data_IF_003796057812
#
_entry.id   IF_003796057812
#
_cell.length_a   1.000
_cell.length_b   1.000
_cell.length_c   1.000
_cell.angle_alpha   90.00
_cell.angle_beta   90.00
_cell.angle_gamma   90.00
#
_symmetry.space_group_name_H-M   'P 1'
#
loop_
_entity.id
_entity.type
_entity.pdbx_description
1 polymer ?
#
# COMPACT_ATOMS: atom_id res chain seq x y z
N UNK A 1 -13.02 -32.09 -59.66
CA UNK A 1 -13.38 -32.86 -58.03
C UNK A 1 -11.74 -32.81 -57.37
N UNK A 2 -10.93 -32.58 -57.78
CA UNK A 2 -9.54 -33.15 -56.92
C UNK A 2 -9.17 -31.40 -55.92
N UNK A 3 -8.91 -30.44 -56.74
CA UNK A 3 -9.22 -28.94 -57.06
C UNK A 3 -9.54 -28.32 -55.58
N UNK A 4 -10.86 -28.89 -55.71
CA UNK A 4 -12.60 -28.21 -54.33
C UNK A 4 -11.69 -28.72 -53.30
N UNK A 5 -10.89 -30.18 -53.13
CA UNK A 5 -10.45 -30.55 -51.90
C UNK A 5 -9.31 -30.57 -51.13
N UNK A 6 -8.51 -29.33 -51.90
CA UNK A 6 -7.33 -29.36 -51.57
C UNK A 6 -7.28 -28.14 -51.37
N UNK A 7 -8.24 -26.93 -51.47
CA UNK A 7 -8.22 -26.02 -51.13
C UNK A 7 -9.06 -25.73 -49.33
N UNK A 8 -10.41 -26.80 -49.62
CA UNK A 8 -10.99 -27.17 -48.30
C UNK A 8 -9.86 -27.64 -47.42
N UNK A 9 -9.42 -28.86 -47.44
CA UNK A 9 -8.29 -28.91 -46.92
C UNK A 9 -7.00 -27.90 -46.25
N UNK A 10 -6.76 -26.53 -46.89
CA UNK A 10 -5.77 -25.88 -46.63
C UNK A 10 -6.56 -24.73 -45.93
N UNK A 11 -7.70 -24.44 -46.28
CA UNK A 11 -8.52 -24.02 -45.03
C UNK A 11 -8.94 -24.51 -43.86
N UNK A 12 -9.19 -25.90 -43.99
CA UNK A 12 -9.01 -26.42 -42.30
C UNK A 12 -7.77 -26.25 -41.46
N UNK A 13 -6.69 -26.53 -42.52
CA UNK A 13 -5.61 -25.59 -41.91
C UNK A 13 -4.89 -24.83 -41.08
N UNK A 14 -5.34 -23.90 -42.07
CA UNK A 14 -5.39 -22.46 -41.60
C UNK A 14 -6.26 -21.67 -40.78
N UNK A 15 -7.95 -22.01 -40.37
CA UNK A 15 -8.35 -22.13 -39.46
C UNK A 15 -8.08 -22.92 -38.12
N UNK A 16 -7.40 -24.22 -38.10
CA UNK A 16 -7.11 -24.77 -36.94
C UNK A 16 -5.50 -24.43 -36.37
N UNK A 17 -4.96 -23.43 -37.69
CA UNK A 17 -3.87 -23.00 -37.23
C UNK A 17 -4.08 -21.88 -36.36
N UNK A 18 -5.14 -20.94 -36.74
CA UNK A 18 -5.44 -19.78 -35.69
C UNK A 18 -6.16 -20.32 -35.46
N UNK A 19 -7.00 -21.08 -34.55
CA UNK A 19 -7.54 -21.26 -33.32
C UNK A 19 -6.56 -22.16 -32.63
N UNK A 20 -5.00 -22.36 -32.91
CA UNK A 20 -4.06 -23.11 -31.99
C UNK A 20 -3.47 -21.23 -31.33
N UNK A 21 -3.05 -20.51 -32.58
CA UNK A 21 -2.80 -19.70 -31.87
C UNK A 21 -3.10 -18.65 -31.38
N UNK A 22 -4.56 -18.42 -31.47
CA UNK A 22 -5.21 -17.50 -30.32
C UNK A 22 -5.67 -18.81 -28.49
N UNK A 23 -5.45 -19.68 -28.43
CA UNK A 23 -5.21 -20.39 -27.23
C UNK A 23 -3.92 -20.53 -26.90
N UNK A 24 -3.39 -19.84 -27.67
CA UNK A 24 -1.14 -19.81 -27.14
C UNK A 24 -1.61 -18.39 -26.48
N UNK A 25 -2.25 -17.44 -26.38
CA UNK A 25 -1.78 -16.38 -26.33
C UNK A 25 -2.99 -15.88 -25.02
N UNK A 26 -3.44 -16.66 -24.34
CA UNK A 26 -4.45 -16.79 -22.87
C UNK A 26 -4.24 -17.50 -21.56
N UNK A 27 -3.16 -18.43 -21.87
CA UNK A 27 -3.03 -19.32 -20.33
C UNK A 27 -1.58 -18.38 -19.96
N UNK A 28 -1.76 -17.65 -19.48
CA UNK A 28 -1.03 -17.14 -17.63
C UNK A 28 -1.29 -17.80 -17.15
N UNK A 29 -0.13 -19.16 -16.74
CA UNK A 29 -0.47 -19.95 -15.97
C UNK A 29 -0.42 -19.76 -14.19
N UNK A 30 -1.86 -20.21 -14.35
CA UNK A 30 -2.11 -19.70 -12.74
C UNK A 30 -1.02 -20.83 -11.89
N UNK A 31 -0.08 -20.39 -11.32
CA UNK A 31 0.84 -20.55 -10.64
C UNK A 31 0.29 -21.87 -9.33
N UNK A 32 0.29 -23.05 -9.67
CA UNK A 32 -0.21 -23.84 -7.85
C UNK A 32 0.23 -22.92 -6.72
N UNK A 33 -0.60 -23.01 -5.77
CA UNK A 33 -0.01 -22.75 -4.62
C UNK A 33 1.47 -23.00 -3.74
N UNK A 34 1.57 -24.16 -4.30
CA UNK A 34 3.04 -24.50 -4.01
C UNK A 34 4.43 -23.86 -4.99
N UNK A 35 3.97 -23.26 -5.67
CA UNK A 35 4.78 -22.34 -6.64
C UNK A 35 4.43 -21.04 -7.10
N UNK A 36 3.90 -20.46 -6.15
CA UNK A 36 3.79 -18.69 -6.48
C UNK A 36 4.65 -17.76 -6.12
N UNK A 37 5.73 -18.64 -5.76
CA UNK A 37 7.19 -17.81 -5.35
C UNK A 37 8.14 -17.99 -6.29
N UNK A 38 8.61 -19.12 -7.22
CA UNK A 38 9.26 -19.59 -8.36
C UNK A 38 9.54 -18.21 -9.10
N UNK A 39 9.53 -17.41 -9.08
CA UNK A 39 9.79 -16.15 -9.62
C UNK A 39 11.44 -16.24 -10.48
N UNK A 40 11.41 -15.76 -12.02
CA UNK A 40 12.26 -16.10 -12.77
C UNK A 40 13.38 -15.03 -12.42
N UNK A 41 12.86 -13.76 -12.72
CA UNK A 41 13.34 -12.06 -12.23
C UNK A 41 12.31 -11.54 -11.62
N UNK A 42 12.90 -10.60 -11.02
CA UNK A 42 12.68 -9.35 -10.19
C UNK A 42 12.68 -7.93 -10.87
N UNK A 43 11.76 -7.32 -10.96
CA UNK A 43 11.87 -6.05 -11.82
C UNK A 43 11.23 -5.10 -11.54
N UNK A 44 11.56 -3.72 -11.31
CA UNK A 44 11.31 -2.33 -11.19
C UNK A 44 9.53 -2.24 -12.10
N UNK A 45 8.69 -1.97 -11.33
CA UNK A 45 7.47 -1.97 -12.48
C UNK A 45 6.82 -0.73 -12.01
N UNK A 46 6.33 -0.24 -13.36
CA UNK A 46 5.60 0.94 -13.16
C UNK A 46 3.89 0.55 -13.22
N UNK A 47 2.82 1.68 -12.70
CA UNK A 47 1.24 0.85 -12.95
C UNK A 47 1.10 0.85 -14.31
N UNK A 48 0.46 -0.14 -14.73
CA UNK A 48 -0.24 -0.19 -16.25
C UNK A 48 -1.63 -0.17 -16.09
N UNK A 49 -2.60 -0.42 -15.10
CA UNK A 49 -3.73 0.15 -15.66
C UNK A 49 -4.13 1.23 -14.92
N UNK A 50 -4.92 2.49 -15.17
CA UNK A 50 -5.14 3.65 -15.17
C UNK A 50 -6.83 3.98 -14.82
N UNK A 51 -7.57 4.70 -14.66
CA UNK A 51 -8.38 4.59 -13.83
C UNK A 51 -9.17 5.92 -14.07
N UNK A 52 -9.54 6.55 -15.00
CA UNK A 52 -10.00 8.12 -14.50
C UNK A 52 -11.15 8.42 -13.97
N UNK A 53 -11.03 9.15 -13.41
CA UNK A 53 -12.55 9.80 -12.50
C UNK A 53 -12.75 11.31 -12.45
N UNK A 54 -13.88 11.83 -12.28
CA UNK A 54 -13.90 13.16 -11.94
C UNK A 54 -13.19 14.17 -11.10
N UNK A 55 -12.96 13.51 -10.03
CA UNK A 55 -12.01 13.95 -8.94
C UNK A 55 -10.27 13.84 -9.20
N UNK A 56 -9.99 12.74 -10.05
CA UNK A 56 -8.50 12.46 -10.36
C UNK A 56 -8.51 10.98 -10.60
N UNK A 57 -7.60 10.31 -10.32
CA UNK A 57 -6.74 9.07 -10.91
C UNK A 57 -6.30 8.20 -9.99
N UNK A 58 -6.69 7.07 -10.54
CA UNK A 58 -6.71 5.64 -9.79
C UNK A 58 -5.55 5.24 -10.69
N UNK A 59 -4.34 4.61 -10.59
CA UNK A 59 -3.00 3.59 -11.07
C UNK A 59 -3.18 2.39 -10.53
N UNK A 60 -3.10 1.73 -10.88
CA UNK A 60 -2.59 -0.08 -10.19
C UNK A 60 -1.40 -0.96 -11.15
N UNK A 61 -0.85 -1.61 -10.40
CA UNK A 61 0.00 -2.61 -10.91
C UNK A 61 -0.49 -3.16 -11.30
N UNK A 62 0.05 -4.21 -11.94
CA UNK A 62 -0.98 -5.62 -12.83
C UNK A 62 -0.36 -6.94 -11.58
N UNK A 63 -1.13 -6.79 -10.79
CA UNK A 63 -1.47 -7.90 -9.66
C UNK A 63 -0.64 -9.51 -10.40
N UNK A 64 -1.30 -9.45 -11.12
CA UNK A 64 -0.83 -11.20 -11.95
C UNK A 64 0.57 -10.74 -12.55
N UNK A 65 1.33 -9.84 -12.38
CA UNK A 65 3.17 -10.93 -12.35
C UNK A 65 3.34 -11.32 -11.45
N UNK A 66 4.22 -12.10 -11.57
CA UNK A 66 4.77 -13.17 -10.15
C UNK A 66 5.51 -12.37 -9.49
N UNK A 67 5.97 -11.45 -8.98
CA UNK A 67 6.20 -10.66 -7.65
C UNK A 67 5.29 -10.64 -7.59
N UNK A 68 4.47 -9.63 -7.71
CA UNK A 68 3.28 -9.18 -6.83
C UNK A 68 2.29 -10.38 -6.21
N UNK A 69 2.10 -11.40 -6.99
CA UNK A 69 1.47 -12.74 -6.77
C UNK A 69 2.50 -13.21 -6.24
N UNK A 70 3.27 -13.37 -5.89
CA UNK A 70 4.38 -14.44 -4.48
C UNK A 70 3.93 -13.43 -3.66
N UNK A 71 4.01 -12.11 -3.27
CA UNK A 71 3.86 -11.55 -2.36
C UNK A 71 2.08 -11.61 -1.64
N UNK A 72 1.37 -12.09 -2.68
CA UNK A 72 0.06 -12.09 -2.40
C UNK A 72 -0.43 -10.37 -2.23
N UNK A 73 -0.20 -9.68 -3.33
CA UNK A 73 -0.70 -7.93 -2.69
C UNK A 73 -0.95 -7.50 -4.21
N UNK A 74 -1.96 -6.59 -3.79
CA UNK A 74 -2.17 -5.29 -4.86
C UNK A 74 -1.92 -3.77 -4.71
N UNK A 75 -0.90 -3.35 -5.58
CA UNK A 75 -0.43 -2.64 -4.98
C UNK A 75 -1.65 -1.11 -6.13
N UNK A 76 -1.60 -0.13 -5.82
CA UNK A 76 -2.35 1.25 -6.05
C UNK A 76 -1.77 2.57 -5.87
N UNK A 77 -1.86 3.20 -7.03
CA UNK A 77 -1.59 4.77 -6.64
C UNK A 77 -3.17 5.84 -6.99
N UNK A 78 -3.41 6.63 -5.77
CA UNK A 78 -4.44 7.43 -6.33
C UNK A 78 -3.82 8.94 -5.65
N UNK A 79 -4.47 9.82 -7.21
CA UNK A 79 -4.27 11.33 -7.48
C UNK A 79 -5.04 11.64 -6.92
N UNK A 80 -5.58 12.64 -5.91
CA UNK A 80 -6.99 13.14 -5.80
C UNK A 80 -6.43 14.93 -5.84
N UNK A 81 -7.25 15.26 -6.92
CA UNK A 81 -7.07 17.24 -7.15
C UNK A 81 -7.68 18.13 -6.18
N UNK A 82 -7.20 19.09 -5.94
CA UNK A 82 -7.66 19.86 -5.18
C UNK A 82 -9.27 19.82 -5.34
N UNK A 83 -9.80 19.47 -4.02
CA UNK A 83 -11.70 20.07 -3.47
C UNK A 83 -11.91 18.39 -4.27
N UNK A 84 -11.27 17.46 -4.31
CA UNK A 84 -11.92 15.91 -4.87
C UNK A 84 -12.17 15.42 -3.61
N UNK A 85 -13.28 14.45 -3.96
CA UNK A 85 -13.35 13.49 -2.93
C UNK A 85 -13.45 11.76 -3.68
N UNK A 86 -12.61 11.31 -3.19
CA UNK A 86 -12.61 9.39 -2.84
C UNK A 86 -13.89 8.78 -2.64
N UNK A 87 -14.73 8.32 -3.27
CA UNK A 87 -15.99 8.20 -2.56
C UNK A 87 -15.99 6.97 -1.81
N UNK A 88 -17.10 6.94 -0.72
CA UNK A 88 -17.00 5.93 0.34
C UNK A 88 -17.11 4.16 -0.21
N UNK A 89 -15.94 3.36 -0.18
CA UNK A 89 -16.00 2.32 -0.52
C UNK A 89 -14.94 1.43 0.62
N UNK A 90 -15.05 -0.01 0.84
CA UNK A 90 -14.45 -1.06 1.94
C UNK A 90 -13.80 -2.37 1.00
N UNK A 91 -13.00 -2.82 1.30
CA UNK A 91 -12.26 -3.87 0.94
C UNK A 91 -12.26 -5.11 1.92
N UNK A 92 -12.47 -6.70 1.29
CA UNK A 92 -12.02 -7.42 1.93
C UNK A 92 -10.47 -7.57 3.01
N UNK A 93 -9.51 -7.44 2.50
CA UNK A 93 -8.56 -7.06 2.88
C UNK A 93 -7.62 -5.98 3.92
N UNK A 94 -6.80 -5.77 4.54
CA UNK A 94 -6.18 -4.68 5.11
C UNK A 94 -5.47 -3.91 3.58
N UNK A 95 -5.21 -2.69 4.05
CA UNK A 95 -4.70 -1.92 3.44
C UNK A 95 -3.80 -1.14 4.28
N UNK A 96 -2.60 -0.42 3.74
CA UNK A 96 -1.61 0.16 4.52
C UNK A 96 -1.72 1.48 3.22
N UNK A 97 -1.47 2.34 3.64
CA UNK A 97 -1.44 3.64 3.03
C UNK A 97 -0.37 4.76 3.01
N UNK A 98 0.40 4.84 2.23
CA UNK A 98 1.74 5.99 2.66
C UNK A 98 0.67 7.82 1.85
N UNK A 99 0.76 8.51 2.60
CA UNK A 99 0.60 9.72 1.64
C UNK A 99 2.10 10.66 1.48
N UNK A 100 2.18 10.30 -0.14
CA UNK A 100 3.12 11.06 -0.61
C UNK A 100 3.71 12.33 -0.93
N UNK A 101 2.34 12.75 -1.23
CA UNK A 101 1.63 14.48 -1.22
C UNK A 101 0.91 14.92 -1.02
N UNK A 102 0.92 16.66 -0.51
CA UNK A 102 -0.36 16.88 -0.20
C UNK A 102 -0.97 16.63 1.29
N UNK A 103 -2.34 17.14 1.41
CA UNK A 103 -2.97 16.90 2.61
C UNK A 103 -4.01 17.04 2.25
N UNK A 104 -5.50 16.60 3.71
CA UNK A 104 -6.28 16.18 2.94
C UNK A 104 -7.04 15.60 4.07
N UNK A 105 -8.29 14.93 4.52
CA UNK A 105 -8.99 14.18 5.08
C UNK A 105 -9.46 12.48 5.11
N UNK A 106 -9.32 12.03 5.80
CA UNK A 106 -9.90 10.83 5.65
C UNK A 106 -10.80 10.27 6.84
N UNK A 107 -11.59 9.66 6.53
CA UNK A 107 -12.54 9.03 7.23
C UNK A 107 -12.80 7.63 7.52
N UNK A 108 -12.36 6.58 8.90
CA UNK A 108 -12.49 5.36 8.61
C UNK A 108 -13.68 5.07 9.50
N UNK A 109 -14.86 4.18 8.86
CA UNK A 109 -16.25 4.07 9.90
C UNK A 109 -15.67 2.95 10.44
N UNK A 110 -15.61 3.00 11.68
CA UNK A 110 -15.74 1.71 12.33
C UNK A 110 -17.23 1.19 12.89
N UNK A 111 -17.46 -0.39 12.32
CA UNK A 111 -19.25 -0.63 12.33
C UNK A 111 -19.14 -0.72 14.16
N UNK A 112 -20.07 0.00 14.36
CA UNK A 112 -20.42 -0.41 15.29
C UNK A 112 -20.99 0.96 16.65
N UNK A 113 -19.65 1.93 16.30
CA UNK A 113 -19.03 2.51 16.69
C UNK A 113 -20.22 4.20 16.83
N UNK A 114 -20.19 5.12 17.54
CA UNK A 114 -21.15 6.31 17.64
C UNK A 114 -20.40 7.06 17.13
N UNK A 115 -21.64 8.76 16.45
CA UNK A 115 -20.93 9.52 15.83
C UNK A 115 -20.79 10.56 17.07
N UNK A 116 -19.70 10.29 17.42
CA UNK A 116 -19.04 11.18 18.53
C UNK A 116 -18.41 12.75 18.30
N UNK A 117 -18.45 13.15 16.81
CA UNK A 117 -18.25 14.39 16.43
C UNK A 117 -19.71 14.78 16.21
N UNK A 118 -19.84 16.04 17.16
CA UNK A 118 -21.59 16.60 16.91
C UNK A 118 -21.09 17.83 16.88
N UNK A 119 -22.17 18.55 16.73
CA UNK A 119 -21.92 20.00 16.36
C UNK A 119 -22.60 20.54 18.14
N UNK A 120 -22.02 21.00 18.75
CA UNK A 120 -22.80 21.53 19.94
C UNK A 120 -22.81 22.93 19.43
N UNK A 121 -24.28 23.36 19.46
CA UNK A 121 -25.01 24.56 19.26
C UNK A 121 -23.87 25.38 20.05
N UNK A 122 -23.41 26.23 20.17
CA UNK A 122 -22.99 27.66 20.65
C UNK A 122 -24.22 27.97 21.15
N UNK A 123 -24.03 28.35 22.37
CA UNK A 123 -24.47 29.30 23.44
C UNK A 123 -25.13 30.57 23.06
N UNK A 124 -24.98 30.77 22.15
CA UNK A 124 -25.32 32.00 21.52
C UNK A 124 -26.60 32.03 20.33
N UNK A 125 -28.07 32.53 20.91
CA UNK A 125 -29.09 32.21 19.72
C UNK A 125 -28.86 33.83 18.95
N UNK A 126 -27.97 33.60 17.24
CA UNK A 126 -28.10 34.40 16.73
C UNK A 126 -28.65 34.20 15.16
N UNK A 127 -29.31 34.89 14.89
CA UNK A 127 -29.84 34.44 13.35
C UNK A 127 -30.40 33.20 12.42
N UNK A 128 -31.41 32.80 12.58
CA UNK A 128 -32.13 32.32 10.91
C UNK A 128 -30.82 32.67 9.93
N UNK A 129 -30.36 30.98 10.01
CA UNK A 129 -30.30 29.82 8.69
C UNK A 129 -30.56 28.39 9.36
N UNK A 130 -31.30 27.43 9.22
CA UNK A 130 -31.37 26.77 9.96
C UNK A 130 -30.31 25.80 9.90
N UNK A 131 -29.80 25.64 11.17
CA UNK A 131 -28.39 24.81 11.61
C UNK A 131 -28.33 23.68 10.95
N UNK A 132 -28.22 22.81 10.04
CA UNK A 132 -28.20 21.56 9.91
C UNK A 132 -27.10 20.73 10.91
N UNK A 133 -27.92 20.58 11.67
CA UNK A 133 -27.62 19.25 13.07
C UNK A 133 -26.71 18.09 11.96
N UNK A 134 -25.47 17.86 12.15
CA UNK A 134 -24.63 16.62 11.70
C UNK A 134 -23.89 16.10 12.63
N UNK A 135 -24.03 15.15 12.29
CA UNK A 135 -23.41 14.01 13.04
C UNK A 135 -22.38 12.64 12.71
N UNK A 136 -21.37 12.62 12.84
CA UNK A 136 -20.58 11.69 12.09
C UNK A 136 -19.41 11.17 13.17
N UNK A 137 -18.74 9.85 12.45
CA UNK A 137 -17.66 9.47 12.87
C UNK A 137 -16.41 10.55 13.08
N UNK A 138 -15.20 10.29 13.54
CA UNK A 138 -14.24 10.70 13.39
C UNK A 138 -13.72 10.89 12.52
N UNK A 139 -13.29 12.34 11.74
CA UNK A 139 -12.62 12.67 10.34
C UNK A 139 -11.00 13.03 11.27
N UNK A 140 -9.94 12.43 10.27
CA UNK A 140 -8.21 12.65 10.41
C UNK A 140 -7.89 13.59 9.26
N UNK A 141 -7.11 14.46 9.80
CA UNK A 141 -6.37 15.14 8.86
C UNK A 141 -5.20 14.48 8.66
N UNK A 142 -4.78 14.57 7.19
CA UNK A 142 -3.70 13.63 6.50
C UNK A 142 -2.73 14.42 6.11
N UNK A 143 -1.62 14.58 6.14
CA UNK A 143 -0.40 14.74 5.02
C UNK A 143 0.72 13.77 5.09
N UNK A 144 1.33 14.73 3.88
CA UNK A 144 2.40 14.22 3.60
C UNK A 144 3.31 13.35 4.70
N UNK A 145 3.63 12.06 4.76
CA UNK A 145 4.62 11.29 5.69
C UNK A 145 3.76 10.46 6.56
N UNK A 146 2.05 10.58 6.46
CA UNK A 146 1.22 9.47 6.93
C UNK A 146 1.37 8.06 6.52
N UNK A 147 1.64 7.29 7.84
CA UNK A 147 0.91 6.14 7.22
C UNK A 147 -0.36 5.65 7.65
N UNK A 148 -1.19 5.63 6.77
CA UNK A 148 -2.65 5.18 7.34
C UNK A 148 -3.13 3.58 7.33
N UNK A 149 -3.54 2.84 8.23
CA UNK A 149 -4.07 1.90 8.65
C UNK A 149 -5.69 1.43 8.20
N UNK A 150 -5.88 1.24 6.92
CA UNK A 150 -7.52 0.75 6.30
C UNK A 150 -7.64 -0.87 6.83
N UNK A 151 -8.59 -1.33 7.91
CA UNK A 151 -8.66 -2.27 8.41
C UNK A 151 -9.87 -3.00 7.17
N UNK A 152 -9.77 -4.41 6.84
CA UNK A 152 -10.67 -4.95 6.30
C UNK A 152 -12.03 -4.43 6.44
N UNK A 153 -13.47 -4.41 5.78
CA UNK A 153 -14.29 -4.01 5.90
C UNK A 153 -14.52 -2.98 6.15
N UNK A 154 -13.86 -2.59 6.68
CA UNK A 154 -14.02 -0.71 7.09
C UNK A 154 -13.99 0.29 5.77
N UNK A 155 -15.41 1.01 5.45
CA UNK A 155 -15.65 1.96 4.83
C UNK A 155 -14.85 3.03 5.08
N UNK A 156 -14.62 3.92 4.18
CA UNK A 156 -13.51 4.57 4.54
C UNK A 156 -13.83 5.91 3.21
N UNK A 157 -13.69 6.64 3.45
CA UNK A 157 -13.32 7.88 2.55
C UNK A 157 -12.46 9.26 2.34
N UNK A 158 -11.61 9.64 1.32
CA UNK A 158 -10.82 10.90 1.33
C UNK A 158 -11.07 12.09 0.72
N UNK A 159 -10.96 12.89 1.12
CA UNK A 159 -11.25 14.32 0.87
C UNK A 159 -9.96 15.26 0.65
N UNK A 160 -9.14 15.83 -0.49
CA UNK A 160 -8.14 16.46 -0.42
C UNK A 160 -9.10 18.08 -0.45
N UNK A 161 -8.80 18.62 0.58
CA UNK A 161 -9.12 20.26 0.99
C UNK A 161 -7.69 20.92 0.65
N UNK A 162 -6.45 20.35 0.27
CA UNK A 162 -5.07 21.16 -0.06
C UNK A 162 -5.38 22.17 -1.16
N UNK A 163 -4.54 22.86 -1.53
CA UNK A 163 -4.36 23.67 -3.08
C UNK A 163 -3.41 22.74 -3.92
N UNK A 164 -2.55 21.90 -3.58
CA UNK A 164 -1.84 20.98 -4.62
C UNK A 164 -2.44 19.52 -4.72
N UNK A 165 -2.03 18.61 -5.51
CA UNK A 165 -2.84 17.08 -6.16
C UNK A 165 -2.42 16.21 -4.66
N UNK A 166 -3.55 15.45 -3.75
CA UNK A 166 -2.79 14.47 -2.73
C UNK A 166 -2.69 13.71 -3.54
N UNK A 167 -1.15 12.78 -2.92
CA UNK A 167 -1.30 11.73 -3.83
C UNK A 167 -0.82 10.03 -2.88
N UNK A 168 -1.20 9.53 -2.97
CA UNK A 168 -1.67 8.31 -2.17
C UNK A 168 -0.97 6.65 -2.31
N UNK A 169 0.07 6.26 -2.43
CA UNK A 169 0.72 4.92 -2.76
C UNK A 169 -0.08 3.94 -1.58
N UNK A 170 -0.95 2.68 -1.64
CA UNK A 170 -1.35 1.62 -0.95
C UNK A 170 -0.82 0.35 -1.29
N UNK A 171 -0.75 -1.16 -0.65
CA UNK A 171 -0.87 -2.01 -0.75
C UNK A 171 -1.23 -2.66 0.16
N UNK A 172 -2.74 -3.46 -0.36
CA UNK A 172 -3.44 -4.35 -0.34
C UNK A 172 -2.89 -5.90 0.12
N UNK A 173 -2.92 -6.03 1.35
CA UNK A 173 -2.53 -7.55 1.44
C UNK A 173 -3.71 -8.91 0.89
N UNK A 174 -4.01 -9.38 0.37
CA UNK A 174 -4.52 -10.20 -0.80
C UNK A 174 -4.66 -11.64 0.04
N UNK A 175 -3.53 -12.18 0.57
CA UNK A 175 -3.25 -13.23 1.02
C UNK A 175 -3.35 -13.16 2.99
N UNK A 176 -4.03 -12.02 3.46
CA UNK A 176 -4.08 -12.04 4.67
C UNK A 176 -5.28 -12.49 4.95
N UNK A 177 -5.42 -13.52 6.48
CA UNK A 177 -6.40 -14.42 6.96
C UNK A 177 -7.68 -13.92 7.29
N UNK A 178 -7.77 -12.37 6.87
CA UNK A 178 -9.44 -11.74 6.79
C UNK A 178 -9.98 -11.71 5.59
N UNK A 179 -9.18 -11.85 4.29
CA UNK A 179 -9.39 -12.13 3.19
C UNK A 179 -10.18 -13.79 2.91
N UNK A 180 -11.66 -14.11 3.48
CA UNK A 180 -11.86 -15.30 3.28
C UNK A 180 -12.59 -15.83 1.80
N UNK A 181 -12.38 -14.68 0.70
CA UNK A 181 -12.82 -14.62 -0.68
C UNK A 181 -12.09 -15.30 -1.50
N UNK A 182 -10.99 -14.83 -1.97
CA UNK A 182 -10.03 -14.93 -2.92
C UNK A 182 -8.49 -14.13 -2.78
N UNK A 183 -8.03 -14.91 -3.74
CA UNK A 183 -6.67 -13.62 -3.83
C UNK A 183 -6.76 -12.79 -4.74
N UNK A 184 -7.98 -12.25 -5.35
CA UNK A 184 -8.37 -11.35 -6.18
C UNK A 184 -8.65 -9.99 -5.49
N UNK A 185 -7.76 -8.69 -5.95
CA UNK A 185 -8.28 -7.44 -5.34
C UNK A 185 -9.49 -7.40 -5.63
N UNK A 186 -10.32 -6.93 -5.04
CA UNK A 186 -11.98 -6.58 -4.41
C UNK A 186 -11.70 -5.28 -4.18
N UNK A 187 -13.16 -4.56 -4.57
CA UNK A 187 -13.23 -2.78 -3.89
C UNK A 187 -14.78 -2.62 -3.56
N UNK A 188 -15.32 -2.85 -2.93
CA UNK A 188 -16.60 -2.38 -2.58
C UNK A 188 -17.54 -1.09 -2.98
N UNK A 189 -18.13 -0.29 -3.67
CA UNK A 189 -18.18 0.87 -3.52
C UNK A 189 -18.89 1.47 -2.70
N UNK A 190 -19.61 2.65 -2.23
CA UNK A 190 -21.37 2.30 -1.72
C UNK A 190 -22.30 4.09 -2.48
N UNK A 191 -20.84 4.79 -3.46
CA UNK A 191 -21.92 5.36 -4.63
C UNK A 191 -20.29 5.36 -5.58
N UNK A 192 -20.57 5.97 -6.74
CA UNK A 192 -20.03 6.23 -8.04
C UNK A 192 -20.80 5.41 -9.03
N UNK A 193 -19.78 4.77 -9.85
CA UNK A 193 -20.29 4.38 -11.14
C UNK A 193 -19.35 3.35 -11.76
N UNK A 194 -19.22 2.81 -12.48
CA UNK A 194 -18.07 1.69 -12.95
C UNK A 194 -17.43 2.26 -13.86
N UNK A 195 -16.01 2.35 -13.85
CA UNK A 195 -15.04 3.54 -14.84
C UNK A 195 -15.04 2.94 -16.00
N UNK A 196 -14.70 3.27 -17.39
CA UNK A 196 -14.74 2.97 -18.64
C UNK A 196 -13.19 2.71 -18.60
N UNK A 197 -12.64 1.55 -17.99
CA UNK A 197 -11.42 1.20 -18.49
C UNK A 197 -11.50 -0.47 -18.84
N UNK A 198 -11.06 -0.82 -20.40
CA UNK A 198 -11.16 -2.11 -21.35
C UNK A 198 -10.29 -2.59 -20.50
N UNK A 199 -10.79 -4.42 -19.98
CA UNK A 199 -10.15 -5.84 -19.96
C UNK A 199 -9.94 -5.31 -18.08
N UNK A 200 -10.13 -4.40 -16.99
CA UNK A 200 -10.22 -4.70 -15.69
C UNK A 200 -11.47 -5.28 -15.52
N UNK A 201 -11.19 -6.49 -15.30
CA UNK A 201 -12.24 -7.28 -14.67
C UNK A 201 -13.03 -6.47 -13.62
N UNK A 202 -14.27 -5.97 -13.79
CA UNK A 202 -15.23 -6.43 -12.60
C UNK A 202 -15.24 -5.80 -11.46
N UNK A 203 -14.24 -4.87 -10.91
CA UNK A 203 -13.78 -5.05 -9.36
C UNK A 203 -14.66 -3.36 -8.46
N UNK A 204 -14.84 -2.61 -9.29
CA UNK A 204 -15.40 -1.28 -8.90
C UNK A 204 -16.83 -1.52 -9.34
N UNK A 205 -17.40 -1.23 -8.10
CA UNK A 205 -18.79 -1.79 -8.66
C UNK A 205 -19.57 -0.67 -7.22
N UNK A 206 -20.54 -0.10 -7.32
CA UNK A 206 -21.56 0.46 -6.22
C UNK A 206 -22.45 -0.37 -6.00
N UNK A 207 -22.57 -0.60 -4.71
CA UNK A 207 -22.84 -2.10 -4.50
C UNK A 207 -24.99 -2.00 -4.54
N UNK A 208 -24.97 -0.69 -3.82
CA UNK A 208 -26.30 -0.16 -4.04
C UNK A 208 -27.21 -0.44 -5.39
N UNK A 209 -26.44 -0.53 -6.79
CA UNK A 209 -26.94 -0.59 -8.01
C UNK A 209 -27.81 -2.41 -8.27
N UNK A 210 -27.24 -3.14 -7.40
CA UNK A 210 -27.99 -4.42 -7.61
C UNK A 210 -29.28 -4.63 -6.64
N UNK A 211 -29.37 -4.06 -5.85
CA UNK A 211 -30.82 -3.65 -4.65
C UNK A 211 -31.58 -3.29 -5.25
N UNK A 212 -32.65 -4.46 -5.08
CA UNK A 212 -34.31 -3.69 -5.34
C UNK A 212 -34.58 -2.28 -4.66
N UNK A 213 -35.02 -1.37 -5.35
CA UNK A 213 -35.23 -0.04 -5.15
C UNK A 213 -36.18 -0.06 -3.99
N UNK A 214 -37.13 -0.13 -4.24
CA UNK A 214 -38.66 -0.62 -3.27
C UNK A 214 -38.12 -1.14 -2.02
N UNK A 215 -37.50 -2.43 -1.96
CA UNK A 215 -36.92 -2.78 -0.62
C UNK A 215 -35.73 -2.05 0.23
N UNK A 216 -35.12 -1.19 -0.69
CA UNK A 216 -34.25 -0.40 -0.01
C UNK A 216 -34.86 0.72 0.54
N UNK A 217 -35.74 1.35 0.01
CA UNK A 217 -36.87 2.49 0.12
C UNK A 217 -37.25 2.11 1.15
N UNK A 218 -37.52 0.81 1.81
CA UNK A 218 -38.81 0.71 2.86
C UNK A 218 -37.23 0.66 4.43
N UNK A 219 -36.26 0.01 3.54
CA UNK A 219 -35.12 -0.30 4.72
C UNK A 219 -34.56 1.06 5.52
N UNK A 220 -34.58 2.08 4.84
CA UNK A 220 -33.74 3.56 5.00
C UNK A 220 -35.34 4.34 4.99
N UNK A 221 -36.60 3.68 5.07
CA UNK A 221 -37.25 4.39 5.15
C UNK A 221 -37.78 5.92 4.39
N UNK A 222 -37.53 5.72 2.96
CA UNK A 222 -37.61 7.05 2.10
C UNK A 222 -38.20 6.68 0.71
N UNK A 223 -38.49 7.65 0.19
CA UNK A 223 -38.90 7.15 -1.54
C UNK A 223 -37.98 6.60 -2.45
N UNK A 224 -38.57 5.84 -3.42
CA UNK A 224 -37.81 4.85 -4.15
C UNK A 224 -37.03 5.82 -4.95
N UNK A 225 -37.34 6.84 -5.43
CA UNK A 225 -36.82 7.98 -5.86
C UNK A 225 -35.16 8.54 -5.69
N UNK A 226 -35.47 8.35 -4.50
CA UNK A 226 -34.11 8.54 -3.30
C UNK A 226 -33.02 7.33 -3.72
N UNK A 227 -33.54 6.19 -3.35
CA UNK A 227 -32.55 5.19 -3.36
C UNK A 227 -32.32 5.11 -5.18
N UNK A 228 -33.03 5.02 -6.17
CA UNK A 228 -33.15 5.52 -7.64
C UNK A 228 -31.75 6.24 -7.33
N UNK A 229 -31.80 7.23 -7.33
CA UNK A 229 -30.53 8.66 -7.32
C UNK A 229 -29.40 8.08 -6.80
N UNK A 230 -29.55 7.29 -6.30
CA UNK A 230 -28.06 6.44 -4.70
C UNK A 230 -27.58 5.66 -6.17
N UNK A 231 -28.48 4.65 -6.83
CA UNK A 231 -27.98 3.58 -7.92
C UNK A 231 -28.10 3.97 -9.13
N UNK A 232 -28.58 4.94 -9.22
CA UNK A 232 -27.55 5.55 -10.96
C UNK A 232 -27.43 7.10 -11.05
N UNK A 233 -26.30 7.00 -11.11
CA UNK A 233 -25.59 8.28 -11.56
C UNK A 233 -25.43 8.77 -13.28
N UNK A 234 -26.08 10.06 -13.50
CA UNK A 234 -26.37 10.31 -14.93
C UNK A 234 -25.15 10.65 -15.64
N UNK A 235 -24.02 10.61 -14.67
CA UNK A 235 -22.54 10.49 -15.46
C UNK A 235 -21.97 9.67 -14.87
N UNK A 236 -21.29 9.31 -15.78
CA UNK A 236 -19.53 8.46 -15.57
C UNK A 236 -18.71 9.18 -15.01
N UNK A 237 -18.99 9.61 -13.45
CA UNK A 237 -18.02 10.11 -12.44
C UNK A 237 -16.54 9.57 -12.36
N UNK A 238 -17.12 8.40 -12.15
CA UNK A 238 -15.87 7.16 -11.69
C UNK A 238 -15.67 7.01 -10.14
N UNK A 239 -14.28 7.04 -9.64
CA UNK A 239 -14.29 6.43 -8.47
C UNK A 239 -13.67 7.39 -7.25
N UNK A 240 -14.05 8.84 -8.19
CA UNK A 240 -13.76 10.03 -6.89
C UNK A 240 -14.43 11.48 -7.81
N UNK A 241 -14.86 11.81 -7.40
CA UNK A 241 -15.85 13.56 -7.49
C UNK A 241 -15.15 14.65 -7.05
N UNK A 242 -15.09 15.53 -8.28
CA UNK A 242 -15.03 17.13 -7.72
C UNK A 242 -16.14 17.56 -6.22
N UNK A 243 -15.59 18.05 -5.28
CA UNK A 243 -16.86 18.49 -4.41
C UNK A 243 -17.60 19.71 -5.13
N UNK A 244 -18.87 19.65 -5.01
CA UNK A 244 -19.37 21.20 -6.00
C UNK A 244 -18.79 22.31 -5.18
N UNK A 245 -18.99 22.40 -3.64
CA UNK A 245 -19.00 23.03 -2.57
C UNK A 245 -17.56 22.59 -2.11
N UNK A 246 -17.23 23.78 -1.34
CA UNK A 246 -15.55 23.01 -0.39
C UNK A 246 -16.44 22.32 1.05
N UNK A 247 -16.49 21.25 1.30
CA UNK A 247 -16.91 20.40 2.66
C UNK A 247 -16.17 20.69 3.91
N UNK A 248 -17.54 20.74 4.65
CA UNK A 248 -16.49 21.49 5.77
C UNK A 248 -17.24 20.23 7.32
N UNK A 249 -16.52 19.75 7.85
CA UNK A 249 -16.31 18.67 8.70
C UNK A 249 -16.68 19.38 10.46
N UNK A 250 -17.67 18.28 11.69
CA UNK A 250 -17.19 19.06 12.41
C UNK A 250 -16.06 18.31 12.95
N UNK A 251 -15.44 19.51 14.03
CA UNK A 251 -13.91 19.09 14.37
C UNK A 251 -14.10 19.47 16.04
N UNK A 252 -13.86 18.69 16.93
CA UNK A 252 -13.46 19.85 18.02
C UNK A 252 -12.52 20.28 17.69
N UNK A 253 -11.97 21.64 18.55
CA UNK A 253 -10.88 22.38 18.34
C UNK A 253 -9.85 21.78 18.57
N UNK A 254 -8.84 21.46 17.42
CA UNK A 254 -7.12 21.14 17.77
C UNK A 254 -6.33 22.00 18.97
N UNK A 255 -6.95 22.59 19.75
CA UNK A 255 -6.29 23.24 21.02
C UNK A 255 -6.20 22.39 22.23
N UNK A 256 -7.42 21.30 22.02
CA UNK A 256 -6.59 20.12 23.62
C UNK A 256 -6.00 19.46 23.01
N UNK A 257 -4.86 19.95 22.83
CA UNK A 257 -3.38 19.37 22.90
C UNK A 257 -3.30 17.63 23.22
N UNK A 258 -2.98 16.85 22.31
CA UNK A 258 -2.59 15.63 22.26
C UNK A 258 -1.69 15.03 23.52
N UNK A 259 -2.27 15.00 24.47
CA UNK A 259 -2.24 14.89 26.09
C UNK A 259 -2.89 13.92 26.07
N UNK A 260 -2.51 12.70 25.88
CA UNK A 260 -2.61 11.22 26.48
C UNK A 260 -1.82 11.56 27.64
N UNK A 261 -3.05 12.11 28.87
CA UNK A 261 -2.85 11.89 30.70
C UNK A 261 -3.67 10.06 30.71
N UNK A 262 -3.31 9.52 31.10
CA UNK A 262 -3.66 8.22 31.22
C UNK A 262 -4.83 8.61 32.25
N UNK A 263 -6.10 8.85 31.87
CA UNK A 263 -7.32 8.87 32.72
C UNK A 263 -8.08 7.56 32.59
N UNK A 264 -6.95 6.93 34.03
CA UNK A 264 -8.15 6.01 34.38
C UNK A 264 -9.23 6.21 35.01
N UNK A 265 -10.22 6.01 33.90
CA UNK A 265 -11.86 5.52 34.47
C UNK A 265 -12.70 4.87 33.21
N UNK A 266 -13.04 3.94 33.51
CA UNK A 266 -14.11 2.98 33.04
C UNK A 266 -13.74 2.96 31.01
N UNK A 267 -12.73 1.30 30.99
CA UNK A 267 -12.65 0.76 29.25
C UNK A 267 -14.25 0.78 28.97
N UNK A 268 -14.97 1.42 28.43
CA UNK A 268 -16.08 1.26 27.22
C UNK A 268 -15.01 0.48 26.70
N UNK A 269 -16.11 -0.03 25.39
CA UNK A 269 -15.68 -0.73 24.13
C UNK A 269 -15.41 0.64 23.22
N UNK A 270 -16.34 1.83 23.11
CA UNK A 270 -16.18 2.76 22.95
C UNK A 270 -15.14 3.75 22.62
N UNK A 271 -14.12 3.43 23.93
CA UNK A 271 -12.90 4.17 24.17
C UNK A 271 -11.43 3.44 23.61
N UNK A 272 -12.13 1.90 23.53
CA UNK A 272 -10.77 0.92 23.01
C UNK A 272 -10.53 0.75 21.64
N UNK A 273 -12.13 0.31 21.08
CA UNK A 273 -12.26 0.47 19.70
C UNK A 273 -12.16 1.73 18.87
N UNK A 274 -13.08 1.82 19.18
CA UNK A 274 -13.61 3.16 18.03
C UNK A 274 -12.21 4.25 18.15
N UNK A 275 -11.57 4.38 19.17
CA UNK A 275 -10.75 5.34 19.43
C UNK A 275 -9.40 4.83 18.83
N UNK A 276 -9.07 3.25 18.26
CA UNK A 276 -7.70 3.16 17.75
C UNK A 276 -7.24 3.85 16.92
N UNK A 277 -6.01 4.53 17.10
CA UNK A 277 -5.02 5.17 16.35
C UNK A 277 -4.74 4.32 15.09
N UNK A 278 -5.10 5.14 13.79
CA UNK A 278 -5.33 4.42 12.55
C UNK A 278 -4.26 5.05 11.95
N UNK A 279 -3.10 6.40 12.23
CA UNK A 279 -2.26 6.77 11.37
C UNK A 279 -1.08 7.42 12.21
N UNK A 280 -0.06 7.56 11.51
CA UNK A 280 1.26 8.13 12.73
C UNK A 280 2.31 8.45 11.22
N UNK A 281 2.89 9.34 11.48
CA UNK A 281 3.57 9.83 10.32
C UNK A 281 5.16 9.70 10.59
N UNK A 282 5.38 8.54 9.44
CA UNK A 282 6.71 7.93 9.16
C UNK A 282 7.87 8.93 8.95
N UNK A 283 7.54 9.71 8.59
CA UNK A 283 8.57 11.23 7.98
C UNK A 283 9.31 12.07 9.40
N UNK A 284 8.49 11.73 10.69
CA UNK A 284 9.05 12.94 11.48
C UNK A 284 10.22 12.46 11.51
N UNK A 285 11.17 13.58 11.20
CA UNK A 285 12.48 13.50 11.87
C UNK A 285 13.31 13.30 13.06
N UNK A 286 12.11 13.62 14.20
CA UNK A 286 12.63 12.97 15.42
C UNK A 286 13.03 11.56 15.95
N UNK A 287 12.16 10.66 15.32
CA UNK A 287 11.75 9.75 15.41
C UNK A 287 12.01 8.34 14.86
N UNK A 288 13.67 8.70 14.26
CA UNK A 288 14.27 7.93 13.07
C UNK A 288 14.37 6.83 14.40
N UNK A 289 14.46 5.74 13.94
CA UNK A 289 14.68 4.15 14.24
C UNK A 289 16.33 4.02 14.40
N UNK A 290 16.79 4.07 13.23
CA UNK A 290 17.70 4.05 12.72
C UNK A 290 18.41 5.36 12.15
N UNK A 291 20.00 5.79 12.42
CA UNK A 291 20.32 7.24 11.91
C UNK A 291 21.96 6.79 11.57
N UNK A 292 22.34 7.45 10.69
CA UNK A 292 24.01 7.79 10.37
C UNK A 292 24.09 8.58 9.82
N UNK A 293 25.12 9.63 10.41
CA UNK A 293 24.98 10.77 9.74
C UNK A 293 25.78 10.99 8.57
N UNK A 294 26.53 9.81 8.00
CA UNK A 294 27.36 9.60 6.73
C UNK A 294 26.30 8.70 5.72
N UNK A 295 25.59 7.66 6.10
CA UNK A 295 24.39 6.86 5.41
C UNK A 295 22.90 7.36 5.29
N UNK A 296 22.59 7.77 6.16
CA UNK A 296 21.23 7.85 5.81
C UNK A 296 20.47 7.82 7.09
N UNK A 297 19.17 7.41 6.75
CA UNK A 297 18.10 7.25 8.02
C UNK A 297 16.98 5.76 7.59
N UNK A 298 16.48 5.05 8.65
CA UNK A 298 15.37 4.73 8.50
C UNK A 298 14.60 4.77 10.08
N UNK A 299 12.89 4.97 9.21
CA UNK A 299 11.69 4.61 10.28
C UNK A 299 10.94 3.82 9.87
N UNK A 300 10.71 3.08 10.79
CA UNK A 300 9.74 1.98 10.82
C UNK A 300 8.01 2.18 11.74
N UNK A 301 7.12 2.00 10.94
CA UNK A 301 6.01 2.13 11.72
C UNK A 301 5.39 0.15 11.63
N UNK A 302 5.39 0.14 12.47
CA UNK A 302 4.74 -1.31 13.03
C UNK A 302 3.85 -1.69 13.97
N UNK A 303 3.46 -2.53 14.81
CA UNK A 303 2.23 -2.74 15.79
C UNK A 303 2.75 -2.22 17.41
N UNK A 304 3.71 -1.57 17.23
CA UNK A 304 4.32 -1.35 19.00
C UNK A 304 4.33 0.42 18.61
N UNK A 305 3.88 1.31 16.80
CA UNK A 305 4.08 2.21 16.91
C UNK A 305 2.65 2.87 16.62
N UNK A 306 1.82 1.80 15.69
CA UNK A 306 0.94 2.05 15.31
C UNK A 306 0.20 0.53 15.57
N UNK A 307 -0.94 0.24 17.01
CA UNK A 307 -1.36 -0.87 17.16
C UNK A 307 -2.63 -1.81 16.36
N UNK A 308 -3.68 -1.00 15.56
CA UNK A 308 -4.24 -1.74 14.91
C UNK A 308 -3.57 -2.45 13.64
N UNK A 309 -1.60 -1.83 13.66
CA UNK A 309 -1.18 -3.34 12.62
C UNK A 309 -1.07 -4.44 13.58
N UNK A 310 -1.17 -4.69 15.01
CA UNK A 310 -1.51 -5.99 14.97
C UNK A 310 -2.40 -7.06 14.58
N UNK A 311 -3.66 -6.44 14.36
CA UNK A 311 -4.36 -7.33 13.68
C UNK A 311 -4.71 -6.94 11.89
N UNK A 312 -3.83 -6.24 11.55
CA UNK A 312 -3.77 -6.03 9.68
C UNK A 312 -2.62 -6.88 9.37
N UNK A 313 -1.69 -7.29 10.49
CA UNK A 313 -0.11 -7.87 10.25
C UNK A 313 0.66 -7.37 8.84
N UNK A 314 0.66 -6.10 9.36
CA UNK A 314 1.50 -5.48 8.12
C UNK A 314 2.25 -4.17 8.66
N UNK A 315 3.27 -3.74 8.34
CA UNK A 315 3.95 -2.23 8.74
C UNK A 315 4.69 -1.72 7.59
N UNK A 316 5.47 -0.65 7.87
CA UNK A 316 5.97 0.32 6.96
C UNK A 316 7.41 0.82 7.41
N UNK A 317 8.10 1.12 5.97
CA UNK A 317 9.27 1.67 6.61
C UNK A 317 9.81 2.53 5.61
N UNK A 318 10.12 4.12 6.37
CA UNK A 318 10.52 4.56 5.03
C UNK A 318 12.10 4.75 5.40
N UNK A 319 12.84 4.62 4.24
CA UNK A 319 14.02 4.88 4.07
C UNK A 319 14.91 6.30 3.31
N UNK A 320 16.06 6.75 4.05
CA UNK A 320 16.78 7.89 3.11
C UNK A 320 18.32 7.15 3.03
N UNK A 321 18.72 6.80 1.73
CA UNK A 321 20.13 7.17 1.63
C UNK A 321 21.17 8.58 1.26
N UNK A 322 21.75 8.45 1.56
CA UNK A 322 22.75 9.59 1.39
C UNK A 322 23.79 9.25 -0.03
N UNK A 323 23.97 10.17 -1.16
CA UNK A 323 24.68 9.78 -1.71
C UNK A 323 25.61 8.81 -2.08
N UNK A 324 25.79 7.67 -2.72
CA UNK A 324 26.59 6.83 -3.08
C UNK A 324 26.83 5.84 -1.77
N UNK A 325 25.75 6.16 -0.48
CA UNK A 325 25.70 5.17 0.85
C UNK A 325 24.97 4.11 -0.02
N UNK A 326 25.03 3.01 1.17
CA UNK A 326 24.10 1.57 0.62
C UNK A 326 24.01 1.28 2.33
N UNK A 327 22.51 0.33 1.24
CA UNK A 327 21.50 -0.36 2.55
C UNK A 327 22.51 -1.74 2.94
N UNK A 328 22.80 -1.98 3.55
CA UNK A 328 23.83 -3.29 4.10
C UNK A 328 22.75 -4.74 3.41
N UNK A 329 23.61 -5.61 2.88
CA UNK A 329 22.78 -7.00 1.92
C UNK A 329 21.80 -7.49 3.74
N UNK A 330 20.81 -7.65 3.51
CA UNK A 330 20.23 -8.20 4.22
C UNK A 330 18.88 -9.08 3.80
N UNK A 331 18.05 -9.90 4.72
CA UNK A 331 16.90 -10.54 3.93
C UNK A 331 16.06 -10.29 5.40
N UNK A 332 15.06 -10.49 4.88
CA UNK A 332 13.79 -10.06 5.71
C UNK A 332 13.09 -11.59 6.05
N UNK A 333 12.84 -11.62 7.91
CA UNK A 333 13.24 -13.53 8.41
C UNK A 333 11.76 -13.73 8.18
N UNK A 334 10.30 -12.62 7.88
CA UNK A 334 9.18 -12.68 7.79
C UNK A 334 8.55 -11.69 7.13
N UNK A 335 7.73 -11.91 6.18
CA UNK A 335 6.84 -11.31 5.23
C UNK A 335 7.73 -11.11 3.93
N UNK A 336 7.16 -10.34 3.35
CA UNK A 336 7.27 -10.13 1.78
C UNK A 336 7.65 -8.51 1.71
N UNK A 337 8.52 -7.76 1.44
CA UNK A 337 8.51 -6.38 1.27
C UNK A 337 8.91 -6.12 0.01
N UNK A 338 7.70 -5.13 0.12
CA UNK A 338 7.04 -3.91 -1.47
C UNK A 338 7.90 -3.11 -1.39
N UNK A 339 9.11 -2.49 -2.42
CA UNK A 339 9.12 -1.05 -2.50
C UNK A 339 8.99 -0.45 -2.98
N UNK A 340 8.37 1.24 -2.83
CA UNK A 340 8.07 1.65 -3.73
C UNK A 340 9.37 3.43 -3.30
N UNK A 341 9.71 3.43 -4.56
CA UNK A 341 11.13 4.82 -4.71
C UNK A 341 10.27 5.93 -4.69
N UNK A 342 10.39 6.86 -3.94
CA UNK A 342 10.03 8.22 -3.27
C UNK A 342 10.92 9.15 -3.81
N UNK A 343 11.73 9.04 -4.33
CA UNK A 343 12.95 10.10 -4.62
C UNK A 343 14.07 9.47 -5.05
N UNK A 344 14.87 10.20 -5.94
CA UNK A 344 16.26 9.65 -6.27
C UNK A 344 16.43 8.20 -7.06
N UNK A 345 17.81 7.68 -6.89
CA UNK A 345 17.78 6.25 -7.50
C UNK A 345 18.70 5.37 -6.91
N UNK A 346 18.62 3.74 -7.12
CA UNK A 346 19.16 3.54 -6.55
C UNK A 346 19.89 2.08 -7.40
N UNK A 347 21.29 1.21 -7.37
CA UNK A 347 21.42 0.10 -7.52
C UNK A 347 21.02 -0.70 -6.77
N UNK A 348 19.61 -1.76 -7.45
CA UNK A 348 19.37 -2.78 -6.94
C UNK A 348 19.93 -4.56 -7.05
N UNK A 349 20.49 -4.93 -6.08
CA UNK A 349 20.29 -6.81 -6.06
C UNK A 349 19.87 -7.34 -5.39
N UNK A 350 19.31 -8.72 -6.17
CA UNK A 350 18.16 -9.39 -4.99
C UNK A 350 18.70 -10.72 -5.32
N UNK A 351 18.86 -11.47 -4.67
CA UNK A 351 19.49 -12.85 -4.83
C UNK A 351 18.54 -13.77 -3.97
N UNK A 352 18.16 -15.45 -4.56
CA UNK A 352 17.09 -16.30 -3.97
C UNK A 352 18.48 -17.30 -3.27
N UNK A 353 17.33 -18.38 -2.80
CA UNK A 353 17.80 -19.63 -2.02
C UNK A 353 18.55 -19.81 -2.95
N UNK A 354 18.51 -20.34 -4.27
CA UNK A 354 20.20 -21.30 -5.47
C UNK A 354 21.04 -19.88 -5.44
N UNK A 355 21.06 -19.20 -5.02
CA UNK A 355 22.50 -18.21 -5.04
C UNK A 355 22.23 -17.62 -6.36
N UNK A 356 21.25 -17.50 -7.12
CA UNK A 356 21.04 -16.97 -8.46
C UNK A 356 20.21 -15.16 -7.85
N UNK A 357 21.48 -14.33 -8.93
CA UNK A 357 20.88 -12.90 -8.64
C UNK A 357 19.29 -13.03 -9.76
N UNK A 358 18.67 -12.26 -9.32
CA UNK A 358 17.28 -12.59 -9.22
C UNK A 358 16.70 -10.82 -9.81
N UNK A 359 18.08 -9.77 -9.19
CA UNK A 359 17.86 -8.42 -10.12
C UNK A 359 18.94 -7.86 -10.19
N UNK A 360 19.44 -7.22 -11.02
CA UNK A 360 21.05 -6.71 -10.95
C UNK A 360 20.24 -5.16 -11.93
N UNK A 361 19.46 -4.12 -11.00
CA UNK A 361 18.57 -2.99 -11.98
C UNK A 361 19.10 -1.94 -11.78
N UNK A 362 19.18 -0.93 -11.90
CA UNK A 362 18.39 0.79 -11.51
C UNK A 362 17.42 0.55 -11.38
N UNK A 363 16.86 1.06 -10.42
CA UNK A 363 15.56 1.84 -9.92
C UNK A 363 15.44 3.35 -9.68
N UNK A 364 14.28 4.06 -10.24
CA UNK A 364 14.08 5.44 -9.64
C UNK A 364 12.60 5.32 -9.49
N UNK A 365 12.18 6.55 -9.20
CA UNK A 365 11.57 7.48 -8.89
C UNK A 365 9.85 7.18 -9.53
N UNK A 366 9.04 6.58 -8.55
CA UNK A 366 7.87 5.78 -8.99
C UNK A 366 8.08 4.61 -9.21
N UNK A 367 9.18 3.71 -9.17
CA UNK A 367 9.48 2.50 -9.53
C UNK A 367 8.72 1.84 -8.14
N UNK A 368 8.19 0.59 -8.77
CA UNK A 368 7.83 -0.78 -7.48
C UNK A 368 8.46 -1.89 -7.47
N UNK A 369 8.85 -2.68 -6.52
CA UNK A 369 9.71 -3.72 -6.59
C UNK A 369 8.79 -4.69 -5.82
N UNK A 370 9.49 -6.31 -5.19
CA UNK A 370 8.35 -6.87 -4.40
C UNK A 370 10.42 -8.03 -4.60
N UNK A 371 10.58 -7.64 -2.66
CA UNK A 371 11.97 -8.21 -2.88
C UNK A 371 11.10 -9.59 -1.57
N UNK A 372 10.68 -10.77 -1.88
CA UNK A 372 10.15 -11.37 -1.43
C UNK A 372 11.11 -11.91 -0.20
N UNK A 373 10.24 -13.25 1.19
CA UNK A 373 10.81 -13.49 1.96
C UNK A 373 12.04 -14.15 2.48
N UNK A 374 13.22 -13.94 2.80
CA UNK A 374 14.16 -14.69 2.84
C UNK A 374 15.57 -14.35 1.53
N UNK A 375 14.49 -13.49 0.51
CA UNK A 375 15.65 -13.69 -0.77
C UNK A 375 16.40 -12.33 -0.13
N UNK A 376 17.55 -12.04 0.02
CA UNK A 376 18.94 -11.24 0.16
C UNK A 376 18.47 -10.13 -0.45
N UNK A 377 18.59 -9.09 -0.07
CA UNK A 377 18.53 -7.73 -0.76
C UNK A 377 19.85 -6.70 -0.24
N UNK A 378 20.06 -5.81 -1.14
CA UNK A 378 20.86 -4.46 -1.09
C UNK A 378 20.79 -3.51 -2.12
N UNK A 379 21.20 -2.37 -1.72
CA UNK A 379 20.67 -1.02 -2.50
C UNK A 379 21.76 -0.49 -2.45
N UNK A 380 22.59 0.26 -3.70
CA UNK A 380 23.15 1.61 -3.24
C UNK A 380 22.98 2.44 -4.30
N UNK A 381 22.58 3.78 -3.21
CA UNK A 381 22.37 5.15 -3.71
C UNK A 381 23.20 5.87 -4.74
N UNK A 382 22.27 6.35 -5.72
CA UNK A 382 23.03 6.93 -6.74
C UNK A 382 23.67 8.39 -6.32
N UNK A 383 24.22 9.29 -7.36
CA UNK A 383 24.56 10.48 -6.93
C UNK A 383 23.98 11.60 -6.14
N UNK A 384 22.84 11.28 -6.21
CA UNK A 384 21.54 12.41 -5.57
C UNK A 384 20.72 11.84 -4.54
N UNK A 385 20.93 10.74 -3.83
CA UNK A 385 20.40 9.96 -2.50
C UNK A 385 19.41 8.96 -3.33
N UNK A 386 18.90 8.31 -2.64
CA UNK A 386 17.73 7.21 -2.47
C UNK A 386 16.87 7.44 -1.98
N UNK A 387 15.61 7.32 -1.92
CA UNK A 387 14.27 7.83 -0.90
C UNK A 387 13.29 6.61 -1.28
N UNK A 388 13.03 5.82 -0.23
CA UNK A 388 11.68 5.00 -0.73
C UNK A 388 11.02 4.44 0.25
N UNK A 389 9.43 4.18 0.05
CA UNK A 389 8.27 3.63 1.51
C UNK A 389 8.76 2.33 0.97
N UNK A 390 8.90 1.19 2.37
CA UNK A 390 8.76 -0.13 1.87
C UNK A 390 7.35 -0.88 2.80
N UNK A 391 6.47 -1.18 2.04
CA UNK A 391 5.14 -1.64 2.89
C UNK A 391 5.58 -3.49 3.03
N UNK A 392 5.40 -3.65 4.33
CA UNK A 392 5.64 -5.84 4.80
C UNK A 392 4.31 -6.37 5.11
N UNK A 393 4.24 -7.20 4.23
CA UNK A 393 3.28 -8.33 5.01
C UNK A 393 3.67 -9.08 6.26
N UNK A 394 4.07 -8.29 7.45
CA UNK A 394 4.37 -8.74 8.69
C UNK A 394 4.10 -7.38 9.67
N UNK A 395 3.28 -7.53 10.68
CA UNK A 395 2.83 -6.60 11.70
C UNK A 395 4.29 -5.75 12.46
N UNK A 396 5.46 -7.13 12.76
CA UNK A 396 6.73 -6.97 12.92
C UNK A 396 7.85 -7.13 12.73
N UNK A 397 8.63 -6.24 11.67
CA UNK A 397 8.88 -6.58 10.49
C UNK A 397 10.57 -7.14 11.04
N UNK A 398 11.35 -8.50 10.87
CA UNK A 398 12.57 -8.46 11.06
C UNK A 398 13.23 -8.73 9.84
N UNK A 399 14.79 -8.43 9.98
CA UNK A 399 15.68 -8.79 9.36
C UNK A 399 16.82 -9.52 9.68
N UNK A 400 17.86 -9.71 9.17
CA UNK A 400 19.08 -10.36 9.31
C UNK A 400 20.35 -9.22 7.82
N UNK A 401 20.80 -8.35 8.64
CA UNK A 401 22.25 -7.93 7.94
C UNK A 401 23.32 -8.42 7.73
N UNK A 402 24.06 -9.03 6.53
CA UNK A 402 24.93 -9.50 6.60
C UNK A 402 26.21 -8.76 7.08
N UNK A 403 26.58 -7.68 6.55
CA UNK A 403 27.05 -6.70 6.90
C UNK A 403 27.54 -5.42 7.81
N UNK A 404 28.00 -5.20 9.08
CA UNK A 404 28.04 -4.00 9.75
C UNK A 404 28.16 -4.27 11.31
N UNK A 405 27.74 -3.96 12.05
CA UNK A 405 28.08 -4.08 13.11
C UNK A 405 26.58 -5.32 14.39
N UNK A 406 25.32 -5.21 13.54
CA UNK A 406 24.64 -6.11 14.18
C UNK A 406 24.36 -7.32 13.02
N UNK A 407 25.59 -7.66 12.11
CA UNK A 407 25.53 -8.56 10.92
C UNK A 407 25.57 -10.07 11.92
N UNK A 408 24.73 -10.72 10.97
CA UNK A 408 24.77 -12.49 11.00
C UNK A 408 26.95 -12.66 11.00
N UNK A 409 27.79 -12.53 9.98
CA UNK A 409 28.66 -12.99 9.83
C UNK A 409 29.31 -12.13 11.16
N UNK A 410 29.67 -10.73 11.84
CA UNK A 410 30.21 -10.46 12.91
C UNK A 410 29.52 -11.70 14.18
N UNK A 411 28.75 -12.03 14.14
CA UNK A 411 27.95 -13.07 15.54
C UNK A 411 28.78 -14.18 14.99
N UNK A 412 29.04 -14.45 13.92
CA UNK A 412 30.00 -16.24 14.14
C UNK A 412 31.50 -15.85 14.79
N UNK A 413 31.56 -17.71 15.53
CA UNK A 413 32.74 -16.89 16.09
C UNK A 413 34.02 -17.53 14.57
N UNK A 414 34.94 -16.49 14.75
CA UNK A 414 36.28 -16.18 14.19
C UNK A 414 36.51 -17.37 13.34
N UNK A 415 36.63 -18.80 13.83
CA UNK A 415 36.90 -19.70 13.62
C UNK A 415 35.61 -20.59 12.65
N UNK A 416 34.43 -19.99 12.49
CA UNK A 416 33.66 -20.57 11.47
C UNK A 416 33.88 -20.17 10.58
N UNK A 417 33.97 -18.53 10.27
CA UNK A 417 34.38 -18.05 9.05
C UNK A 417 35.62 -18.67 8.49
N UNK A 418 36.56 -18.93 9.20
CA UNK A 418 38.42 -19.49 8.61
C UNK A 418 38.19 -20.23 8.26
N UNK A 419 37.20 -21.06 8.54
CA UNK A 419 36.74 -23.11 7.85
C UNK A 419 35.82 -22.68 7.03
N UNK A 420 35.02 -22.12 6.86
CA UNK A 420 34.04 -22.12 6.03
C UNK A 420 34.73 -21.58 4.47
N UNK A 421 35.30 -20.14 4.95
CA UNK A 421 35.82 -19.70 3.35
C UNK A 421 37.26 -19.67 2.77
N UNK A 422 38.24 -20.64 3.84
CA UNK A 422 39.31 -20.93 3.33
C UNK A 422 40.08 -19.58 3.89
N UNK A 423 40.00 -18.70 4.89
CA UNK A 423 40.79 -16.94 4.84
C UNK A 423 41.42 -17.46 6.05
N UNK A 424 42.57 -16.60 6.50
CA UNK A 424 43.44 -16.16 7.22
C UNK A 424 42.02 -15.70 8.89
N UNK A 425 42.87 -15.63 9.81
CA UNK A 425 42.18 -15.27 11.61
C UNK A 425 42.06 -13.46 10.82
N UNK A 426 42.98 -13.08 10.36
CA UNK A 426 43.13 -11.60 10.21
C UNK A 426 41.89 -11.20 8.83
N UNK A 427 41.70 -11.83 8.18
CA UNK A 427 40.82 -11.44 6.89
C UNK A 427 39.11 -11.74 7.49
N UNK A 428 39.25 -13.06 8.40
CA UNK A 428 37.82 -12.91 9.09
C UNK A 428 37.88 -12.01 9.78
N UNK A 429 38.71 -11.60 10.40
CA UNK A 429 38.54 -10.32 11.69
C UNK A 429 38.00 -8.99 10.30
N UNK A 430 38.76 -8.89 9.27
CA UNK A 430 38.30 -7.52 8.73
C UNK A 430 37.08 -7.37 8.25
N UNK A 431 36.32 -9.05 8.04
CA UNK A 431 34.85 -9.31 7.39
C UNK A 431 34.07 -8.58 9.08
N UNK A 432 34.66 -9.29 9.53
CA UNK A 432 33.31 -8.82 10.85
C UNK A 432 33.58 -7.43 11.53
N UNK A 433 34.75 -6.62 11.39
CA UNK A 433 35.05 -5.26 11.96
C UNK A 433 35.15 -3.80 11.03
N UNK A 434 35.54 -4.21 9.94
CA UNK A 434 35.78 -3.37 9.46
C UNK A 434 34.87 -2.12 8.48
N UNK A 435 33.71 -2.38 9.15
CA UNK A 435 32.51 -1.93 9.06
C UNK A 435 32.33 -1.05 10.47
N UNK A 436 32.87 -1.19 11.31
CA UNK A 436 32.96 -0.17 12.75
C UNK A 436 31.66 -0.79 13.86
N UNK A 437 30.83 0.55 14.05
CA UNK A 437 29.93 0.46 14.39
C UNK A 437 28.54 0.60 13.48
N UNK A 438 28.85 0.48 12.26
CA UNK A 438 27.63 0.95 11.37
C UNK A 438 26.70 0.24 11.31
N UNK A 439 25.18 0.30 11.31
CA UNK A 439 24.52 -0.60 11.02
C UNK A 439 23.18 -0.41 10.39
N UNK A 440 22.71 -1.15 9.46
CA UNK A 440 21.58 -1.11 8.38
C UNK A 440 22.03 -0.41 7.08
N UNK A 441 22.90 0.52 7.58
CA UNK A 441 23.25 2.16 6.67
C UNK A 441 24.76 1.97 7.09
N UNK A 442 25.34 1.60 5.68
CA UNK A 442 26.54 1.50 5.14
C UNK A 442 26.94 3.06 4.81
N UNK A 443 28.08 3.78 5.11
CA UNK A 443 28.80 5.02 4.44
C UNK A 443 29.19 4.39 3.34
N UNK A 444 29.92 5.32 1.70
CA UNK A 444 30.24 5.14 1.02
C UNK A 444 31.85 4.66 1.33
N UNK A 445 32.16 3.56 0.74
CA UNK A 445 33.58 3.23 0.87
C UNK A 445 34.59 4.64 0.11
N UNK A 446 35.66 5.05 1.28
CA UNK A 446 36.32 5.29 1.18
C UNK A 446 37.50 4.88 -0.11
N UNK A 447 38.05 5.49 -1.09
CA UNK A 447 38.23 4.63 -2.16
C UNK A 447 39.67 5.16 -2.27
#
# INVERSE_FOLDING_TARGET
MASTRFLLALSLCLLVSAAVGEKMSQQRIRLSRPQQCRILRISAMQPRNQIQSEGGITELWDEKEAQFQCAGVAAMRNTLRPNALSLPNYHPNPRLVYIEKGEGFISVIFPGCAETYQARGSEQPSSEQGEKRDLHQKVHRIRRGDVIALPPGAVHWCHNDGSEDLIAISVNDLNHQSNQLDHKFRSFYLAGSEPQAGKSEKTFHNIFQAFDAELMAEAFNVSPDLIRRMQTTEEERGLSVMARESMRYIRPDEDIKESSKPYHHNNGFEETFCTMKIRTNIENQRDADIYSREAGKLNVVDMHKLPILSYMDMSAEKGTLFPNSMLSPHWAMDGHTIVYVTKGEAKVEVVDHSGQTMMNDRVSQGDMLVVPQFYTSTARAGNEGFEWVAFKTSGYPMRNDMAGYTSALRAMPLQVLTNAYQMSPAEAQSIKINRGAQTFLLSPASR
#
